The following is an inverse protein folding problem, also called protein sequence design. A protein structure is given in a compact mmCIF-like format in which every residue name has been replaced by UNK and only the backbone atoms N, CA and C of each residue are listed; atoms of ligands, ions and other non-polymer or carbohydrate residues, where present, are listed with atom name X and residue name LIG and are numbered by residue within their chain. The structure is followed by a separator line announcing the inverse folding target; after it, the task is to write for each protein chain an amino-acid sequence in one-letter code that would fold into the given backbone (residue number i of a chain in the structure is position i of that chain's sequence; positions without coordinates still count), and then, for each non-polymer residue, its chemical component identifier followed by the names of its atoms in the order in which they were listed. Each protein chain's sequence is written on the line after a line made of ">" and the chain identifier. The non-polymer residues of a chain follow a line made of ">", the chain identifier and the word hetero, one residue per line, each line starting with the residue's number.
data_IF_445069413625
#
_entry.id   IF_445069413625
#
_cell.length_a   1.000
_cell.length_b   1.000
_cell.length_c   1.000
_cell.angle_alpha   90.00
_cell.angle_beta   90.00
_cell.angle_gamma   90.00
#
_symmetry.space_group_name_H-M   'P 1'
#
loop_
_entity.id
_entity.type
_entity.pdbx_description
1 polymer ?
#
# COMPACT_ATOMS: atom_id res chain seq x y z
N UNK A 1 27.12 8.76 11.79
CA UNK A 1 27.03 10.14 11.02
C UNK A 1 26.54 9.15 10.36
N UNK A 2 24.98 9.67 10.40
CA UNK A 2 23.66 8.70 9.08
C UNK A 2 23.37 9.96 8.46
N UNK A 3 24.24 9.92 7.40
CA UNK A 3 23.76 10.89 6.17
C UNK A 3 22.91 10.63 5.75
N UNK A 4 21.52 11.48 6.16
CA UNK A 4 20.10 11.90 5.19
C UNK A 4 20.54 12.66 4.29
N UNK A 5 20.64 12.20 3.21
CA UNK A 5 20.29 12.65 1.80
C UNK A 5 19.40 13.68 1.97
N UNK A 6 19.41 15.02 1.75
CA UNK A 6 18.46 15.33 1.56
C UNK A 6 17.51 15.31 0.50
N UNK A 7 15.73 14.17 0.06
CA UNK A 7 15.40 14.12 -0.74
C UNK A 7 15.68 15.02 -2.45
N UNK A 8 16.07 14.41 -3.87
CA UNK A 8 16.42 16.04 -4.83
C UNK A 8 14.91 15.78 -4.92
N UNK A 9 14.32 17.16 -5.85
CA UNK A 9 13.49 17.78 -5.58
C UNK A 9 12.25 16.93 -6.90
N UNK A 10 12.62 16.20 -7.82
CA UNK A 10 11.88 15.14 -8.11
C UNK A 10 11.35 13.96 -7.18
N UNK A 11 12.49 13.19 -6.01
CA UNK A 11 11.91 12.79 -4.72
C UNK A 11 10.95 13.51 -4.25
N UNK A 12 10.52 14.25 -3.99
CA UNK A 12 10.00 15.42 -2.95
C UNK A 12 8.92 15.25 -3.74
N UNK A 13 8.59 16.03 -4.51
CA UNK A 13 7.40 15.66 -5.74
C UNK A 13 6.76 14.11 -5.71
N UNK A 14 7.46 12.78 -6.46
CA UNK A 14 7.00 11.71 -5.87
C UNK A 14 6.38 11.67 -4.19
N UNK A 15 7.35 11.49 -3.22
CA UNK A 15 6.62 11.47 -1.65
C UNK A 15 5.40 12.63 -1.69
N UNK A 16 4.86 13.57 -1.79
CA UNK A 16 3.89 14.27 -1.83
C UNK A 16 2.98 13.64 -2.38
N UNK A 17 3.03 13.19 -4.04
CA UNK A 17 1.78 12.43 -4.54
C UNK A 17 1.60 10.90 -3.74
N UNK A 18 2.76 10.25 -3.23
CA UNK A 18 2.20 9.18 -2.73
C UNK A 18 1.34 9.69 -1.79
N UNK A 19 1.90 10.38 -1.00
CA UNK A 19 0.91 11.06 0.41
C UNK A 19 -0.14 11.27 -0.01
N UNK A 20 -0.62 11.89 -0.52
CA UNK A 20 -1.93 12.38 -1.26
C UNK A 20 -2.69 10.95 -1.61
N UNK A 21 -2.10 10.49 -2.02
CA UNK A 21 -2.40 9.25 -2.50
C UNK A 21 -3.39 7.72 -1.75
N UNK A 22 -2.14 7.82 -1.08
CA UNK A 22 -2.35 7.28 0.41
C UNK A 22 -3.55 7.36 1.16
N UNK A 23 -3.69 8.84 1.71
CA UNK A 23 -4.67 9.64 1.76
C UNK A 23 -6.27 9.16 1.40
N UNK A 24 -5.88 8.94 0.02
CA UNK A 24 -7.44 9.06 -0.73
C UNK A 24 -7.83 7.58 0.15
N UNK A 25 -6.87 6.66 -0.42
CA UNK A 25 -6.95 5.17 -0.05
C UNK A 25 -7.86 4.83 1.50
N UNK A 26 -6.74 5.87 2.38
CA UNK A 26 -7.46 5.49 3.66
C UNK A 26 -9.00 5.97 3.93
N UNK A 27 -8.67 7.56 3.06
CA UNK A 27 -10.42 8.05 3.15
C UNK A 27 -11.50 7.04 2.72
N UNK A 28 -10.85 5.89 1.64
CA UNK A 28 -12.01 5.55 1.09
C UNK A 28 -11.86 3.68 1.99
N UNK A 29 -11.41 3.60 2.87
CA UNK A 29 -10.56 2.87 3.83
C UNK A 29 -11.73 3.11 5.27
N UNK A 30 -11.96 4.22 5.44
CA UNK A 30 -12.44 4.85 6.77
C UNK A 30 -11.41 5.20 7.60
N UNK A 31 -10.16 5.06 7.43
CA UNK A 31 -9.20 4.95 8.06
C UNK A 31 -8.48 5.94 8.67
N UNK A 32 -8.08 6.17 9.67
CA UNK A 32 -7.76 7.76 9.92
C UNK A 32 -6.12 7.68 9.82
N UNK A 33 -6.06 9.50 9.27
CA UNK A 33 -4.34 9.55 8.82
C UNK A 33 -3.28 9.23 9.82
N UNK A 34 -3.41 8.98 11.18
CA UNK A 34 -2.56 8.58 12.45
C UNK A 34 -1.99 7.17 11.97
N UNK A 35 -3.29 6.08 11.05
CA UNK A 35 -2.78 5.23 10.89
C UNK A 35 -2.26 4.67 9.25
N UNK A 36 -1.60 5.89 8.96
CA UNK A 36 -0.88 5.73 7.48
C UNK A 36 0.18 5.88 7.51
N UNK A 37 1.36 5.58 6.67
CA UNK A 37 2.62 6.22 6.49
C UNK A 37 3.40 5.76 5.07
N UNK A 38 4.20 6.52 4.58
CA UNK A 38 5.00 6.43 3.40
C UNK A 38 6.60 5.97 3.53
N UNK A 39 7.57 5.57 2.98
CA UNK A 39 8.27 5.45 2.97
C UNK A 39 9.24 5.54 1.70
N UNK A 40 10.00 6.40 1.28
CA UNK A 40 10.54 6.63 0.01
C UNK A 40 12.16 6.57 -0.08
N UNK A 41 12.61 5.19 -0.22
CA UNK A 41 14.09 4.90 -0.30
C UNK A 41 14.42 4.49 -1.43
N UNK A 42 15.43 3.23 -1.40
CA UNK A 42 15.92 2.90 -2.76
C UNK A 42 14.39 1.69 -3.62
N UNK A 43 13.06 1.43 -2.45
CA UNK A 43 12.05 0.97 -3.05
C UNK A 43 10.85 2.10 -2.18
N UNK A 44 9.98 2.35 -2.59
CA UNK A 44 8.68 3.05 -2.44
C UNK A 44 8.09 2.28 -2.02
N UNK A 45 7.38 2.66 -0.54
CA UNK A 45 6.07 1.77 0.17
C UNK A 45 5.03 2.92 0.84
N UNK A 46 4.39 2.18 0.86
CA UNK A 46 2.92 3.22 2.05
C UNK A 46 2.55 2.15 2.62
N UNK A 47 2.11 2.21 3.69
CA UNK A 47 1.32 1.29 4.73
C UNK A 47 -0.24 2.08 5.12
N UNK A 48 -1.25 1.32 5.54
CA UNK A 48 -2.83 1.89 6.36
C UNK A 48 -2.99 0.49 7.26
N UNK A 49 -2.93 0.78 8.37
CA UNK A 49 -2.95 -0.37 9.21
C UNK A 49 -4.80 -0.27 9.55
N UNK A 50 -5.10 -1.32 9.35
CA UNK A 50 -6.27 -2.22 9.59
C UNK A 50 -6.73 -2.16 10.52
N UNK A 51 -7.55 -1.89 11.75
CA UNK A 51 -8.42 -2.55 12.83
C UNK A 51 -9.00 -3.64 12.43
N UNK A 52 -8.87 -4.65 11.81
CA UNK A 52 -9.26 -5.92 11.17
C UNK A 52 -8.79 -7.06 11.54
N UNK A 53 -9.42 -7.48 12.25
CA UNK A 53 -9.41 -8.99 12.57
C UNK A 53 -9.57 -10.03 11.11
N UNK A 54 -8.86 -10.85 10.82
CA UNK A 54 -8.77 -11.69 10.35
C UNK A 54 -9.50 -13.05 11.12
N UNK A 55 -10.38 -13.86 10.16
CA UNK A 55 -10.77 -14.74 11.23
C UNK A 55 -10.13 -15.80 10.99
N UNK A 56 -8.87 -16.01 10.18
CA UNK A 56 -7.75 -17.22 10.37
C UNK A 56 -7.02 -16.80 11.34
N UNK A 57 -6.74 -15.42 11.95
CA UNK A 57 -5.53 -14.60 12.70
C UNK A 57 -6.63 -14.01 13.77
N UNK A 58 -7.34 -14.23 14.84
CA UNK A 58 -8.35 -13.43 15.32
C UNK A 58 -7.19 -12.36 16.13
N UNK A 59 -6.32 -13.04 16.72
CA UNK A 59 -5.23 -11.88 17.15
C UNK A 59 -4.61 -11.04 16.68
N UNK A 60 -4.34 -10.98 15.41
CA UNK A 60 -3.55 -9.87 14.76
C UNK A 60 -4.53 -9.23 13.20
N UNK A 61 -4.11 -7.80 14.05
CA UNK A 61 -4.68 -6.92 12.70
C UNK A 61 -3.55 -7.01 11.60
N UNK A 62 -4.61 -6.37 10.65
CA UNK A 62 -4.36 -6.51 9.24
C UNK A 62 -3.48 -5.06 8.83
N UNK A 63 -3.14 -5.20 7.83
CA UNK A 63 -2.36 -3.52 7.37
C UNK A 63 -2.16 -3.95 5.70
N UNK A 64 -2.99 -3.38 5.54
CA UNK A 64 -2.54 -2.71 3.60
C UNK A 64 -1.59 -1.97 3.26
N UNK A 65 -0.54 -2.82 2.16
CA UNK A 65 0.39 -2.12 2.04
C UNK A 65 0.81 -2.12 0.47
N UNK A 66 1.55 -1.12 -0.25
CA UNK A 66 1.56 -0.62 -1.51
C UNK A 66 2.76 -0.51 -1.40
N UNK A 67 3.45 -1.17 -2.72
CA UNK A 67 4.85 -1.07 -2.95
C UNK A 67 4.75 -0.50 -4.62
N UNK A 68 5.78 0.43 -4.96
CA UNK A 68 5.97 0.70 -6.19
C UNK A 68 6.54 -0.67 -7.21
N UNK A 69 6.52 -1.91 -6.83
CA UNK A 69 6.72 -2.60 -7.81
C UNK A 69 6.01 -3.89 -7.72
N UNK A 70 5.33 -3.71 -6.75
CA UNK A 70 4.25 -4.92 -6.37
C UNK A 70 2.30 -4.54 -6.58
N UNK A 71 2.59 -3.32 -6.21
CA UNK A 71 0.92 -2.70 -5.79
C UNK A 71 0.45 -2.43 -4.63
N UNK A 72 -0.65 -2.72 -4.46
CA UNK A 72 -1.30 -2.98 -3.75
C UNK A 72 -1.75 -4.67 -2.64
N UNK A 73 -0.97 -5.06 -1.71
CA UNK A 73 -1.08 -6.44 -1.44
C UNK A 73 -1.95 -6.55 0.83
N UNK A 74 -2.92 -7.34 0.55
CA UNK A 74 -3.11 -7.01 2.11
C UNK A 74 -2.17 -8.02 3.00
N UNK A 75 -1.86 -8.12 4.11
CA UNK A 75 -1.15 -8.37 5.16
C UNK A 75 -1.59 -8.67 6.22
N UNK A 76 -1.01 -9.42 7.07
CA UNK A 76 -1.09 -9.34 8.95
C UNK A 76 0.13 -8.25 9.28
N UNK A 77 -0.97 -7.59 9.93
CA UNK A 77 0.07 -6.44 10.53
C UNK A 77 1.17 -7.79 11.97
N UNK A 78 2.85 -7.14 11.09
CA UNK A 78 3.93 -7.50 11.56
C UNK A 78 4.63 -6.61 12.50
N UNK A 79 5.99 -7.37 13.64
CA UNK A 79 6.91 -6.55 13.64
C UNK A 79 7.76 -6.52 13.13
N UNK A 80 8.44 -5.55 12.63
CA UNK A 80 9.68 -5.11 11.80
C UNK A 80 10.95 -5.94 11.82
N UNK A 81 10.65 -7.56 13.00
CA UNK A 81 11.23 -8.31 13.13
C UNK A 81 10.92 -10.02 12.17
N UNK A 82 9.95 -9.35 12.12
CA UNK A 82 8.59 -10.58 11.26
C UNK A 82 9.16 -10.61 10.05
N UNK A 83 8.95 -11.64 9.20
CA UNK A 83 8.69 -11.76 7.65
C UNK A 83 7.13 -11.42 7.44
N UNK A 84 6.60 -10.47 6.47
CA UNK A 84 5.02 -10.50 6.30
C UNK A 84 4.71 -11.50 5.56
N UNK A 85 3.26 -11.43 6.51
CA UNK A 85 2.42 -12.36 6.11
C UNK A 85 1.31 -12.00 4.82
N UNK A 86 1.50 -12.14 4.02
CA UNK A 86 0.74 -12.28 2.58
C UNK A 86 -0.36 -12.73 2.62
N UNK A 87 -1.62 -12.08 3.19
CA UNK A 87 -3.26 -12.48 2.91
C UNK A 87 -3.53 -12.60 0.79
N UNK A 88 -3.44 -11.38 0.45
CA UNK A 88 -3.40 -11.38 -0.92
C UNK A 88 -3.27 -10.16 -1.82
N UNK A 89 -3.20 -10.65 -2.55
CA UNK A 89 -2.86 -9.22 -3.64
C UNK A 89 -3.54 -8.79 -4.47
N UNK A 90 -3.47 -7.64 -4.71
CA UNK A 90 -4.81 -6.78 -5.87
C UNK A 90 -4.00 -6.93 -6.91
N UNK A 91 -5.07 -7.18 -8.08
CA UNK A 91 -4.17 -7.51 -9.48
C UNK A 91 -4.32 -6.53 -10.33
N UNK A 92 -3.56 -5.95 -11.56
CA UNK A 92 -3.89 -4.58 -12.41
C UNK A 92 -2.70 -4.00 -12.29
N UNK A 93 -3.22 -2.60 -12.29
CA UNK A 93 -2.55 -1.42 -11.86
C UNK A 93 -1.80 -1.34 -10.63
N UNK A 94 -0.78 -0.80 -10.50
CA UNK A 94 0.57 -0.69 -9.38
C UNK A 94 -0.01 0.45 -8.62
N UNK A 95 -0.50 1.89 -9.33
CA UNK A 95 -1.88 2.56 -8.87
C UNK A 95 -3.21 2.45 -9.17
N UNK A 96 -3.48 1.72 -8.21
CA UNK A 96 -5.04 1.20 -8.82
C UNK A 96 -6.22 2.22 -7.90
N UNK A 97 -7.63 2.55 -8.47
CA UNK A 97 -8.61 3.55 -7.89
C UNK A 97 -8.62 3.78 -6.54
N UNK A 98 -8.32 4.19 -5.57
CA UNK A 98 -9.02 4.38 -3.90
C UNK A 98 -10.40 3.21 -3.57
N UNK A 99 -11.49 3.68 -4.47
CA UNK A 99 -12.85 2.48 -4.17
C UNK A 99 -12.25 0.81 -4.63
N UNK A 100 -11.58 0.68 -5.74
CA UNK A 100 -11.06 -0.14 -6.23
C UNK A 100 -10.61 -1.31 -5.04
N UNK A 101 -9.54 -0.28 -4.43
CA UNK A 101 -8.47 -0.96 -3.38
C UNK A 101 -9.18 -1.08 -1.60
N UNK A 102 -10.37 -0.10 -1.82
CA UNK A 102 -11.85 -0.68 -0.17
C UNK A 102 -12.27 -1.97 -0.40
N UNK A 103 -12.53 -1.85 -1.86
CA UNK A 103 -13.15 -3.35 -2.39
C UNK A 103 -12.59 -4.08 -1.92
N UNK A 104 -10.91 -4.17 -2.46
CA UNK A 104 -10.48 -5.57 -2.18
C UNK A 104 -10.31 -5.84 -0.33
N UNK A 105 -9.77 -4.91 -0.24
CA UNK A 105 -10.02 -5.57 0.98
C UNK A 105 -11.06 -6.13 1.93
N UNK A 106 -12.30 -5.14 1.39
CA UNK A 106 -13.76 -5.44 2.02
C UNK A 106 -13.83 -7.08 1.69
N UNK A 107 -13.84 -7.63 0.38
CA UNK A 107 -13.82 -8.71 -0.20
C UNK A 107 -12.88 -10.04 0.02
N UNK A 108 -11.50 -9.47 0.43
CA UNK A 108 -10.73 -9.91 0.62
C UNK A 108 -10.89 -10.80 2.53
N UNK A 109 -11.49 -9.65 3.03
CA UNK A 109 -11.61 -9.47 4.96
C UNK A 109 -13.03 -10.31 5.12
N UNK A 110 -13.88 -10.51 3.88
CA UNK A 110 -15.23 -11.47 3.93
C UNK A 110 -14.90 -12.93 3.66
N UNK A 111 -13.65 -13.18 3.11
CA UNK A 111 -13.28 -14.51 2.44
C UNK A 111 -13.82 -15.12 1.15
N UNK A 112 -14.21 -13.58 0.41
CA UNK A 112 -14.76 -13.82 -1.08
C UNK A 112 -13.57 -13.72 -2.53
N UNK A 113 -11.57 -12.84 -1.99
CA UNK A 113 -11.01 -12.77 -2.41
C UNK A 113 -9.80 -13.42 -2.24
N UNK A 114 -9.69 -14.81 -2.85
CA UNK A 114 -8.06 -15.48 -2.15
C UNK A 114 -7.08 -15.67 -3.36
N UNK A 115 -6.41 -14.37 -3.89
CA UNK A 115 -5.38 -14.83 -4.59
C UNK A 115 -4.12 -14.05 -4.36
N UNK A 116 -3.77 -15.25 -3.78
CA UNK A 116 -2.33 -15.37 -3.35
C UNK A 116 -0.96 -15.15 -4.42
N UNK A 117 -1.37 -15.61 -5.39
CA UNK A 117 -0.31 -14.92 -6.72
C UNK A 117 -0.08 -13.54 -7.18
N UNK A 118 1.42 -14.05 -6.77
CA UNK A 118 1.80 -12.07 -7.22
C UNK A 118 1.85 -12.56 -8.96
N UNK A 119 0.96 -11.32 -9.90
CA UNK A 119 1.93 -11.20 -11.15
C UNK A 119 2.94 -10.61 -11.40
N UNK A 120 4.28 -10.87 -12.05
CA UNK A 120 4.97 -9.79 -12.58
C UNK A 120 4.68 -9.13 -13.28
N UNK A 121 4.89 -7.76 -12.75
CA UNK A 121 4.71 -6.93 -13.48
C UNK A 121 6.41 -6.31 -13.77
N UNK A 122 6.22 -5.56 -15.20
CA UNK A 122 7.48 -5.04 -14.95
C UNK A 122 7.75 -3.79 -14.39
N UNK A 123 9.12 -3.31 -13.69
CA UNK A 123 9.14 -1.95 -13.08
C UNK A 123 8.89 -0.63 -14.03
N UNK A 124 7.81 -0.11 -13.23
CA UNK A 124 7.51 1.16 -13.88
C UNK A 124 7.98 2.39 -12.98
N UNK A 125 8.59 3.37 -13.94
CA UNK A 125 9.33 4.64 -13.70
C UNK A 125 8.52 5.48 -12.16
N UNK A 126 9.39 5.96 -11.31
CA UNK A 126 8.44 6.74 -10.71
C UNK A 126 7.72 7.93 -10.48
N UNK A 127 7.99 8.58 -12.39
CA UNK A 127 7.42 9.58 -12.58
C UNK A 127 6.09 8.85 -13.33
N UNK A 128 6.46 8.22 -14.15
CA UNK A 128 5.21 7.56 -14.26
C UNK A 128 4.22 7.25 -13.46
N UNK A 129 4.79 6.62 -12.30
CA UNK A 129 3.39 6.60 -10.94
C UNK A 129 2.72 7.33 -10.63
N UNK A 130 3.96 8.48 -10.48
CA UNK A 130 3.35 10.26 -10.01
C UNK A 130 2.19 10.68 -10.46
N UNK A 131 2.32 10.39 -11.93
CA UNK A 131 1.64 10.57 -13.06
C UNK A 131 0.31 9.86 -12.95
N UNK A 132 0.43 8.81 -12.34
CA UNK A 132 -0.84 7.66 -12.09
C UNK A 132 -1.49 8.35 -10.92
N UNK A 133 -0.94 8.64 -9.82
CA UNK A 133 -1.31 8.66 -8.49
C UNK A 133 -2.35 10.17 -9.17
N UNK A 134 -1.46 11.20 -9.53
CA UNK A 134 -2.16 12.53 -9.77
C UNK A 134 -3.61 12.36 -10.68
N UNK A 135 -3.81 11.05 -11.56
CA UNK A 135 -5.11 10.86 -12.36
C UNK A 135 -6.01 9.86 -11.85
N UNK A 136 -5.73 8.88 -10.63
CA UNK A 136 -6.97 7.89 -9.94
C UNK A 136 -7.55 8.75 -8.58
N UNK A 137 -8.69 9.08 -9.04
CA UNK A 137 -9.04 9.83 -7.68
C UNK A 137 -10.39 8.80 -7.10
#
# INVERSE_FOLDING_TARGET
>A
MLGLEDPTPRAVGFSQRLAVYVDQVATALGVPPEAIGCEVSDTATAYVGLERRWTARPDRDLMLVWDEHLGWYLAVETTPAEPPVIVAYLHGAVVAPPDVVARFVRDTTAGRHVNRLRPVLPPTERTTLADQMATVA
#
